data_IF_119311133211
#
_entry.id   IF_119311133211
#
_cell.length_a   1.000
_cell.length_b   1.000
_cell.length_c   1.000
_cell.angle_alpha   90.00
_cell.angle_beta   90.00
_cell.angle_gamma   90.00
#
_symmetry.space_group_name_H-M   'P 1'
#
loop_
_entity.id
_entity.type
_entity.pdbx_description
1 polymer ?
#
# COMPACT_ATOMS: atom_id res chain seq x y z
N UNK A 1 15.11 -8.47 6.84
CA UNK A 1 15.04 -10.15 7.19
C UNK A 1 13.98 -10.36 5.86
N UNK A 2 13.62 -11.46 5.84
CA UNK A 2 12.69 -12.07 4.75
C UNK A 2 11.27 -12.34 5.37
N UNK A 3 10.01 -11.87 5.58
CA UNK A 3 8.68 -12.23 6.11
C UNK A 3 8.14 -13.26 4.99
N UNK A 4 7.32 -14.02 5.60
CA UNK A 4 6.28 -15.10 4.94
C UNK A 4 5.36 -14.52 5.11
N UNK A 5 4.24 -14.96 4.56
CA UNK A 5 2.77 -14.93 4.82
C UNK A 5 2.04 -15.20 6.12
N UNK A 6 3.22 -16.07 7.20
CA UNK A 6 3.04 -16.45 8.64
C UNK A 6 3.37 -14.91 9.05
N UNK A 7 4.19 -14.32 8.58
CA UNK A 7 4.85 -13.28 9.54
C UNK A 7 3.44 -12.08 10.59
N UNK A 8 3.94 -11.73 11.42
CA UNK A 8 3.09 -11.01 12.32
C UNK A 8 2.03 -9.80 10.92
N UNK A 9 0.98 -9.53 11.56
CA UNK A 9 0.14 -8.42 10.75
C UNK A 9 0.65 -7.02 10.43
N UNK A 10 1.47 -7.09 11.55
CA UNK A 10 2.41 -5.55 11.50
C UNK A 10 3.46 -5.13 10.90
N UNK A 11 3.75 -6.39 10.51
CA UNK A 11 4.96 -6.59 9.69
C UNK A 11 4.64 -6.28 8.37
N UNK A 12 3.94 -7.75 7.69
CA UNK A 12 2.82 -7.77 6.77
C UNK A 12 2.69 -6.45 6.58
N UNK A 13 1.32 -5.45 7.15
CA UNK A 13 1.33 -4.16 6.57
C UNK A 13 1.73 -3.59 5.98
N UNK A 14 3.26 -3.16 6.68
CA UNK A 14 4.03 -2.25 6.25
C UNK A 14 4.56 -2.89 5.05
N UNK A 15 5.05 -4.08 5.07
CA UNK A 15 5.83 -4.85 4.15
C UNK A 15 4.08 -5.21 2.83
N UNK A 16 3.48 -4.63 2.47
CA UNK A 16 2.78 -4.44 2.05
C UNK A 16 3.25 -3.65 0.70
N UNK A 17 4.01 -2.37 0.91
CA UNK A 17 5.15 -1.53 0.03
C UNK A 17 3.82 -0.96 -1.35
N UNK A 18 4.28 -1.12 -2.02
CA UNK A 18 3.56 -0.77 -3.63
C UNK A 18 2.80 -2.29 -3.58
N UNK A 19 1.68 -2.31 -3.87
CA UNK A 19 0.69 -2.80 -3.61
C UNK A 19 -0.10 -3.37 -5.64
N UNK A 20 0.59 -3.55 -6.27
CA UNK A 20 0.24 -3.69 -7.88
C UNK A 20 -1.14 -4.84 -8.20
N UNK A 21 -2.28 -3.60 -8.61
CA UNK A 21 -2.83 -4.04 -9.63
C UNK A 21 -3.36 -4.74 -10.57
N UNK A 22 -3.60 -5.81 -10.54
CA UNK A 22 -3.71 -6.30 -11.78
C UNK A 22 -5.53 -7.03 -12.10
N UNK A 23 -5.84 -6.70 -13.93
CA UNK A 23 -7.18 -7.36 -13.90
C UNK A 23 -7.14 -8.73 -13.49
N UNK A 24 -8.08 -9.73 -13.45
CA UNK A 24 -8.30 -10.99 -13.22
C UNK A 24 -8.66 -11.67 -14.66
N UNK A 25 -8.76 -10.69 -15.47
CA UNK A 25 -8.99 -11.20 -16.94
C UNK A 25 -7.83 -11.64 -17.79
N UNK A 26 -6.31 -11.34 -17.17
CA UNK A 26 -4.81 -11.44 -17.45
C UNK A 26 -5.19 -12.35 -18.11
N UNK A 27 -4.90 -13.38 -19.34
CA UNK A 27 -4.57 -14.87 -19.61
C UNK A 27 -3.49 -15.02 -19.15
N UNK A 28 -2.45 -14.70 -18.96
CA UNK A 28 -0.83 -14.74 -18.52
C UNK A 28 -1.29 -14.42 -16.96
N UNK A 29 -1.42 -14.31 -16.14
CA UNK A 29 -1.53 -13.67 -14.81
C UNK A 29 -0.78 -14.35 -13.93
N UNK A 30 -0.38 -15.91 -14.41
CA UNK A 30 0.46 -16.98 -13.21
C UNK A 30 1.53 -16.40 -13.90
N UNK A 31 2.17 -15.90 -14.77
CA UNK A 31 3.38 -15.68 -15.59
C UNK A 31 3.84 -13.83 -15.04
N UNK A 32 2.81 -13.52 -15.15
CA UNK A 32 2.84 -11.88 -14.29
C UNK A 32 3.09 -12.09 -13.42
N UNK A 33 2.57 -12.34 -12.41
CA UNK A 33 2.69 -12.91 -10.64
C UNK A 33 4.33 -13.12 -10.49
N UNK A 34 5.00 -13.90 -11.32
CA UNK A 34 5.80 -14.88 -11.48
C UNK A 34 6.91 -13.49 -11.90
N UNK A 35 6.53 -13.31 -13.03
CA UNK A 35 7.73 -11.60 -13.70
C UNK A 35 7.86 -10.72 -12.41
N UNK A 36 6.58 -10.19 -12.07
CA UNK A 36 6.20 -8.98 -11.03
C UNK A 36 7.19 -9.33 -9.62
N UNK A 37 7.29 -10.31 -8.96
CA UNK A 37 8.02 -11.51 -7.83
C UNK A 37 9.72 -10.90 -8.36
N UNK A 38 10.12 -11.44 -9.62
CA UNK A 38 11.54 -11.48 -9.60
C UNK A 38 11.50 -9.48 -9.95
N UNK A 39 10.68 -8.78 -9.88
CA UNK A 39 10.94 -7.29 -10.44
C UNK A 39 10.81 -6.90 -8.43
N UNK A 40 10.68 -7.61 -7.84
CA UNK A 40 10.59 -6.86 -6.09
C UNK A 40 9.19 -6.80 -5.81
N UNK A 41 8.43 -6.97 -6.72
CA UNK A 41 7.13 -6.59 -6.32
C UNK A 41 6.38 -7.37 -4.84
N UNK A 42 6.35 -6.80 -3.64
CA UNK A 42 5.99 -7.41 -2.52
C UNK A 42 4.47 -7.73 -2.23
N UNK A 43 3.84 -6.99 -2.77
CA UNK A 43 2.03 -7.62 -2.91
C UNK A 43 1.28 -7.52 -3.78
N UNK A 44 0.13 -7.91 -4.55
CA UNK A 44 0.09 -7.62 -6.06
C UNK A 44 -1.81 -8.36 -5.38
N UNK A 45 -2.71 -6.65 -6.02
CA UNK A 45 -4.14 -7.04 -5.76
C UNK A 45 -4.52 -7.72 -7.53
N UNK A 46 -5.51 -9.00 -7.62
CA UNK A 46 -5.87 -9.53 -8.66
C UNK A 46 -7.72 -9.12 -8.79
N UNK A 47 -7.76 -8.20 -9.56
CA UNK A 47 -8.70 -7.59 -9.09
C UNK A 47 -9.84 -8.21 -10.46
N UNK A 48 -11.40 -8.47 -9.52
CA UNK A 48 -12.60 -8.84 -10.26
C UNK A 48 -13.49 -7.68 -10.26
N UNK A 49 -13.00 -6.83 -9.71
CA UNK A 49 -13.77 -5.34 -9.88
C UNK A 49 -13.80 -4.57 -10.66
N UNK A 50 -13.31 -2.91 -9.94
CA UNK A 50 -13.35 -2.00 -11.38
C UNK A 50 -12.38 -1.69 -12.17
N UNK A 51 -11.52 -3.01 -12.51
CA UNK A 51 -10.76 -3.56 -13.39
C UNK A 51 -10.93 -4.19 -14.86
N UNK A 52 -12.34 -4.57 -14.24
CA UNK A 52 -13.02 -5.70 -15.43
C UNK A 52 -14.62 -4.76 -15.55
N UNK A 53 -15.11 -5.34 -16.97
CA UNK A 53 -16.41 -5.18 -16.79
C UNK A 53 -17.33 -6.08 -16.26
N UNK A 54 -18.61 -5.65 -15.92
CA UNK A 54 -19.60 -6.42 -15.56
C UNK A 54 -20.16 -8.01 -16.37
N UNK A 55 -19.78 -7.45 -17.50
CA UNK A 55 -19.70 -8.92 -18.70
C UNK A 55 -18.74 -10.08 -18.60
N UNK A 56 -17.56 -9.58 -17.50
CA UNK A 56 -16.20 -10.02 -17.65
C UNK A 56 -16.07 -11.03 -16.35
N UNK A 57 -17.03 -10.87 -15.48
CA UNK A 57 -16.81 -11.00 -14.29
C UNK A 57 -16.38 -12.77 -14.18
N UNK A 58 -17.48 -13.20 -14.67
CA UNK A 58 -17.44 -15.21 -14.49
C UNK A 58 -16.67 -15.84 -15.20
N UNK A 59 -16.38 -15.00 -16.21
CA UNK A 59 -14.97 -15.29 -17.15
C UNK A 59 -13.58 -14.58 -16.68
N UNK A 60 -13.98 -13.72 -15.48
CA UNK A 60 -12.37 -13.56 -14.63
C UNK A 60 -12.24 -14.42 -13.74
N UNK A 61 -13.54 -14.88 -13.09
CA UNK A 61 -13.43 -15.28 -11.94
C UNK A 61 -12.55 -17.13 -12.65
N UNK A 62 -13.41 -17.36 -13.55
CA UNK A 62 -12.50 -18.49 -14.51
C UNK A 62 -11.16 -18.84 -14.32
N UNK A 63 -10.97 -17.58 -14.85
CA UNK A 63 -9.10 -17.43 -14.87
C UNK A 63 -8.65 -17.14 -14.00
N UNK A 64 -8.85 -16.77 -12.99
CA UNK A 64 -8.58 -16.32 -11.69
C UNK A 64 -8.34 -17.47 -10.68
N UNK A 65 -9.31 -18.86 -10.73
CA UNK A 65 -9.02 -19.65 -10.16
C UNK A 65 -7.75 -20.56 -11.02
N UNK A 66 -8.44 -20.65 -12.45
CA UNK A 66 -7.14 -21.35 -13.60
C UNK A 66 -5.83 -20.78 -13.14
N UNK A 67 -5.66 -19.60 -13.02
CA UNK A 67 -3.86 -19.54 -13.17
C UNK A 67 -3.74 -19.16 -11.69
N UNK A 68 -4.42 -19.21 -10.79
CA UNK A 68 -3.84 -19.58 -9.12
C UNK A 68 -3.53 -21.26 -9.27
N UNK A 69 -4.01 -21.91 -9.78
CA UNK A 69 -3.55 -23.23 -10.13
C UNK A 69 -2.21 -23.24 -10.70
N UNK A 70 -2.07 -22.67 -11.89
CA UNK A 70 -0.82 -23.01 -12.71
C UNK A 70 -0.07 -22.16 -12.08
N UNK A 71 -0.26 -20.92 -11.39
CA UNK A 71 1.03 -20.30 -10.52
C UNK A 71 1.65 -21.37 -9.52
N UNK A 72 0.73 -21.95 -9.05
CA UNK A 72 1.04 -23.36 -7.57
C UNK A 72 2.03 -24.21 -8.48
N UNK A 73 1.53 -24.79 -9.55
CA UNK A 73 1.93 -25.76 -10.24
C UNK A 73 3.67 -25.37 -10.84
N UNK A 74 3.76 -23.97 -11.24
CA UNK A 74 4.74 -23.24 -11.92
C UNK A 74 5.78 -23.09 -10.65
N UNK A 75 5.03 -21.85 -9.43
CA UNK A 75 6.08 -21.79 -8.57
C UNK A 75 6.93 -22.76 -7.87
N UNK A 76 7.93 -23.24 -7.52
CA UNK A 76 8.84 -24.09 -6.86
C UNK A 76 8.51 -23.74 -5.25
N UNK A 77 8.71 -24.38 -4.19
CA UNK A 77 9.09 -24.37 -3.07
C UNK A 77 10.01 -23.33 -2.79
N UNK A 78 9.83 -22.64 -1.89
CA UNK A 78 10.70 -21.23 -1.49
C UNK A 78 10.14 -20.15 -2.50
N UNK A 79 10.00 -20.39 -3.83
CA UNK A 79 9.70 -19.30 -4.64
C UNK A 79 9.24 -18.08 -3.92
N UNK A 80 9.77 -17.14 -3.77
CA UNK A 80 9.55 -15.82 -3.22
C UNK A 80 8.50 -14.92 -3.89
N UNK A 81 6.96 -15.75 -3.75
CA UNK A 81 5.83 -14.82 -4.17
C UNK A 81 5.67 -13.29 -3.32
N UNK A 82 4.66 -12.72 -4.01
CA UNK A 82 4.06 -11.24 -3.21
C UNK A 82 3.21 -11.98 -2.44
N UNK A 83 2.73 -11.29 -2.16
CA UNK A 83 1.53 -11.47 -0.95
C UNK A 83 -0.16 -11.11 -1.70
N UNK A 84 -0.39 -12.21 -2.14
CA UNK A 84 -1.80 -12.08 -3.13
C UNK A 84 -2.92 -11.63 -2.49
N UNK A 85 -3.77 -10.57 -3.03
CA UNK A 85 -5.32 -10.82 -2.58
C UNK A 85 -5.81 -10.79 -4.04
N UNK A 86 -7.48 -11.11 -3.78
CA UNK A 86 -8.59 -10.82 -4.78
C UNK A 86 -9.10 -9.91 -4.16
N UNK A 87 -9.61 -8.54 -5.68
CA UNK A 87 -10.77 -7.66 -4.90
C UNK A 87 -12.06 -8.24 -5.34
N UNK A 88 -12.71 -8.55 -4.71
CA UNK A 88 -14.50 -9.02 -4.59
C UNK A 88 -15.16 -8.03 -4.97
N UNK A 89 -15.91 -8.21 -5.74
CA UNK A 89 -17.27 -6.96 -5.73
C UNK A 89 -18.18 -7.61 -4.81
N UNK A 90 -18.91 -8.82 -4.32
CA UNK A 90 -19.85 -9.06 -3.70
C UNK A 90 -19.12 -10.05 -2.92
N UNK A 91 -19.82 -10.24 -1.07
CA UNK A 91 -19.20 -11.01 -0.30
C UNK A 91 -19.13 -12.50 -0.14
N UNK A 92 -20.25 -12.87 -1.29
CA UNK A 92 -20.56 -14.80 -1.76
C UNK A 92 -19.42 -14.47 -2.51
N UNK A 93 -18.60 -13.92 -3.12
CA UNK A 93 -17.60 -14.76 -4.09
C UNK A 93 -16.30 -14.89 -3.13
N UNK A 94 -16.16 -14.44 -1.63
CA UNK A 94 -15.11 -14.85 -1.22
C UNK A 94 -15.06 -16.54 -1.03
N UNK A 95 -16.01 -17.06 -0.57
CA UNK A 95 -16.05 -18.02 0.07
C UNK A 95 -16.15 -19.11 -1.32
N UNK A 96 -16.83 -18.58 -2.19
CA UNK A 96 -16.81 -19.79 -3.44
C UNK A 96 -15.81 -19.52 -4.59
N UNK A 97 -14.70 -18.55 -4.31
CA UNK A 97 -13.48 -18.29 -5.15
C UNK A 97 -12.23 -19.93 -4.31
N UNK A 98 -12.73 -19.76 -2.64
CA UNK A 98 -12.01 -20.36 -2.41
C UNK A 98 -11.83 -22.04 -2.18
N UNK A 99 -13.34 -21.93 -2.05
CA UNK A 99 -13.47 -23.61 -2.68
C UNK A 99 -13.24 -24.51 -4.16
N UNK A 100 -13.11 -23.22 -5.26
CA UNK A 100 -12.73 -23.26 -6.39
C UNK A 100 -11.28 -23.16 -6.26
N UNK A 101 -10.77 -22.72 -5.97
CA UNK A 101 -9.43 -22.93 -5.87
C UNK A 101 -8.67 -23.85 -5.32
N UNK A 102 -9.82 -24.37 -4.52
CA UNK A 102 -8.91 -25.84 -3.42
C UNK A 102 -7.97 -25.96 -3.20
N UNK A 103 -6.56 -27.02 -3.36
CA UNK A 103 -5.35 -26.58 -2.50
C UNK A 103 -4.35 -25.36 -3.16
N UNK A 104 -4.96 -24.87 -4.45
CA UNK A 104 -3.94 -23.48 -4.63
C UNK A 104 -4.61 -22.15 -3.69
N UNK A 105 -5.47 -22.38 -2.83
CA UNK A 105 -5.70 -21.38 -1.91
C UNK A 105 -4.41 -20.77 -0.92
N UNK A 106 -3.96 -21.90 -1.20
CA UNK A 106 -2.58 -21.07 0.27
C UNK A 106 -1.49 -20.52 -0.44
N UNK A 107 -1.72 -20.09 -1.92
CA UNK A 107 -1.00 -18.90 -2.43
C UNK A 107 -1.75 -17.47 -2.19
N UNK A 108 -2.92 -17.81 -1.76
CA UNK A 108 -3.66 -16.33 -1.26
C UNK A 108 -3.49 -15.89 -0.29
N UNK A 109 -3.21 -14.56 0.04
CA UNK A 109 -3.11 -13.84 1.42
C UNK A 109 -4.27 -13.34 2.00
N UNK A 110 -5.33 -12.98 0.88
CA UNK A 110 -6.75 -12.59 1.60
C UNK A 110 -7.34 -11.90 0.98
N UNK A 111 -8.26 -11.13 0.96
CA UNK A 111 -9.29 -10.36 0.12
C UNK A 111 -9.68 -8.80 0.45
N UNK A 112 -9.53 -7.85 -0.64
CA UNK A 112 -9.84 -6.39 -0.97
C UNK A 112 -10.95 -6.36 -0.98
N UNK A 113 -12.04 -5.45 0.19
CA UNK A 113 -13.23 -5.55 0.35
C UNK A 113 -14.00 -3.91 -0.06
N UNK A 114 -14.24 -4.13 -1.37
CA UNK A 114 -14.59 -2.24 -2.02
C UNK A 114 -15.93 -1.66 -1.32
N UNK A 115 -15.77 -0.63 -1.20
CA UNK A 115 -16.85 0.43 -0.50
C UNK A 115 -16.84 0.12 0.50
N UNK A 116 -16.42 -0.31 1.73
CA UNK A 116 -16.05 -0.81 3.30
C UNK A 116 -16.97 0.58 4.08
N UNK A 117 -18.42 0.02 4.47
CA UNK A 117 -18.95 0.77 5.49
C UNK A 117 -19.09 -0.25 6.41
N UNK A 118 -19.92 0.21 7.96
CA UNK A 118 -20.37 -0.39 9.20
C UNK A 118 -21.27 -1.90 7.96
N UNK A 119 -22.11 -1.40 7.24
CA UNK A 119 -23.19 -2.08 7.17
C UNK A 119 -22.58 -3.00 5.65
N UNK A 120 -21.92 -2.07 4.96
CA UNK A 120 -21.62 -3.21 3.97
C UNK A 120 -20.22 -4.51 4.21
N UNK A 121 -19.41 -3.88 5.14
CA UNK A 121 -18.43 -4.48 5.61
C UNK A 121 -18.39 -5.89 6.49
N UNK A 122 -19.48 -6.27 7.01
CA UNK A 122 -19.61 -7.12 8.17
C UNK A 122 -20.04 -8.27 7.12
N UNK A 123 -21.13 -8.10 6.54
CA UNK A 123 -21.05 -9.19 5.56
C UNK A 123 -19.38 -9.97 4.75
N UNK A 124 -18.69 -8.52 3.96
CA UNK A 124 -17.47 -9.00 3.82
C UNK A 124 -16.49 -10.08 4.83
N UNK A 125 -16.73 -9.92 6.05
CA UNK A 125 -15.64 -9.70 7.16
C UNK A 125 -15.86 -11.12 7.69
N UNK A 126 -17.43 -11.44 7.40
CA UNK A 126 -17.78 -12.79 7.71
C UNK A 126 -17.45 -13.59 6.74
N UNK A 127 -17.84 -13.61 5.41
CA UNK A 127 -17.39 -14.14 4.22
C UNK A 127 -15.84 -14.65 4.32
N UNK A 128 -14.97 -13.76 5.05
CA UNK A 128 -13.48 -14.05 5.02
C UNK A 128 -13.39 -14.85 6.01
N UNK A 129 -14.63 -14.75 7.23
CA UNK A 129 -13.79 -16.12 8.49
C UNK A 129 -14.33 -17.32 7.80
N UNK A 130 -15.68 -17.56 7.37
CA UNK A 130 -16.10 -18.64 6.71
C UNK A 130 -14.65 -19.13 5.70
N UNK A 131 -14.47 -18.57 5.27
CA UNK A 131 -13.20 -18.61 3.76
C UNK A 131 -11.92 -19.47 4.50
N UNK A 132 -12.30 -18.77 5.70
CA UNK A 132 -10.97 -19.27 6.81
C UNK A 132 -10.90 -20.01 7.29
N UNK A 133 -12.08 -20.68 7.50
CA UNK A 133 -12.59 -21.90 8.62
C UNK A 133 -12.44 -22.88 7.58
N UNK A 134 -12.95 -22.73 6.43
CA UNK A 134 -12.60 -24.12 5.33
C UNK A 134 -11.63 -24.03 5.01
N UNK A 135 -10.56 -23.19 4.47
CA UNK A 135 -9.70 -23.95 3.95
C UNK A 135 -8.48 -23.87 5.16
N UNK A 136 -8.96 -23.99 6.32
CA UNK A 136 -7.80 -23.96 7.43
C UNK A 136 -6.75 -23.14 7.41
N UNK A 137 -6.75 -21.58 6.59
CA UNK A 137 -5.28 -21.08 6.11
C UNK A 137 -5.96 -19.31 6.69
N UNK A 138 -4.62 -18.81 7.43
CA UNK A 138 -5.49 -17.27 7.89
C UNK A 138 -4.89 -16.56 6.58
N UNK A 139 -6.69 -15.79 6.40
CA UNK A 139 -6.70 -14.82 5.53
C UNK A 139 -7.23 -13.00 6.05
N UNK A 140 -6.56 -12.73 5.23
CA UNK A 140 -6.30 -11.08 5.36
C UNK A 140 -7.67 -10.81 4.50
N UNK A 141 -8.20 -9.38 5.39
CA UNK A 141 -9.01 -8.43 5.01
C UNK A 141 -8.13 -6.98 4.84
N UNK A 142 -8.61 -6.49 3.65
CA UNK A 142 -8.21 -5.12 3.26
C UNK A 142 -9.39 -3.61 2.81
N UNK A 143 -9.77 -3.21 3.92
CA UNK A 143 -10.80 -3.07 3.37
C UNK A 143 -10.51 -1.43 2.67
N UNK A 144 -11.31 -1.10 1.17
CA UNK A 144 -10.98 -0.08 0.78
C UNK A 144 -12.39 1.15 0.94
N UNK A 145 -11.98 2.20 1.46
CA UNK A 145 -12.72 3.32 2.10
C UNK A 145 -13.12 4.54 1.00
N UNK A 146 -14.02 4.01 0.25
CA UNK A 146 -13.93 4.74 -0.99
C UNK A 146 -15.84 5.33 -1.05
N UNK A 147 -16.26 4.93 0.25
CA UNK A 147 -17.80 4.98 -0.13
C UNK A 147 -18.06 6.46 -0.15
N UNK A 148 -19.09 7.25 -0.72
CA UNK A 148 -19.66 8.76 -0.88
C UNK A 148 -19.47 9.27 0.97
N UNK A 149 -20.38 8.38 1.49
CA UNK A 149 -20.16 9.03 2.97
C UNK A 149 -19.56 9.93 3.61
N UNK A 150 -18.14 8.61 3.21
CA UNK A 150 -17.24 9.70 3.70
C UNK A 150 -16.69 11.17 3.80
N UNK A 151 -17.29 11.21 2.02
CA UNK A 151 -16.95 12.92 1.68
C UNK A 151 -17.81 14.00 2.34
N UNK A 152 -19.17 13.05 2.31
CA UNK A 152 -20.37 14.34 2.85
C UNK A 152 -19.93 14.80 4.58
N UNK A 153 -20.14 16.01 4.50
CA UNK A 153 -19.58 16.31 6.12
C UNK A 153 -20.74 16.23 7.06
N UNK A 154 -21.77 16.14 6.93
CA UNK A 154 -23.44 15.43 7.70
C UNK A 154 -23.10 14.23 7.88
N UNK A 155 -22.59 12.68 7.05
CA UNK A 155 -22.24 11.36 7.27
C UNK A 155 -20.59 11.47 7.45
N UNK A 156 -20.16 11.94 7.74
CA UNK A 156 -18.66 11.54 7.88
C UNK A 156 -17.88 11.20 8.88
N UNK A 157 -18.99 11.70 10.11
CA UNK A 157 -18.15 11.06 11.15
C UNK A 157 -18.77 9.97 11.82
N UNK A 158 -20.02 9.60 11.57
CA UNK A 158 -20.66 8.45 11.89
C UNK A 158 -20.44 7.40 11.25
N UNK A 159 -19.76 7.56 9.40
CA UNK A 159 -19.28 6.78 9.00
C UNK A 159 -18.38 5.75 9.62
N UNK A 160 -17.25 6.92 9.80
CA UNK A 160 -16.14 6.79 10.39
C UNK A 160 -16.01 5.93 11.47
N UNK A 161 -16.94 6.56 12.67
CA UNK A 161 -17.16 5.42 13.72
C UNK A 161 -17.41 4.03 13.09
N UNK A 162 -18.67 4.13 12.35
CA UNK A 162 -18.94 2.56 11.74
C UNK A 162 -18.33 1.97 11.61
N UNK A 163 -17.17 2.20 10.63
CA UNK A 163 -15.74 1.74 9.93
C UNK A 163 -15.19 1.36 11.24
N UNK A 164 -14.63 1.87 12.00
CA UNK A 164 -13.85 1.97 12.90
C UNK A 164 -14.44 0.75 14.26
N UNK A 165 -15.36 0.55 14.58
CA UNK A 165 -15.72 -0.17 15.82
C UNK A 165 -16.18 -1.57 14.36
N UNK A 166 -16.33 -1.91 12.62
CA UNK A 166 -16.52 -2.89 12.37
C UNK A 166 -14.82 -3.47 12.13
N UNK A 167 -13.92 -2.56 11.92
CA UNK A 167 -12.37 -3.11 12.21
C UNK A 167 -11.57 -3.50 13.22
N UNK A 168 -12.20 -3.07 14.31
CA UNK A 168 -11.85 -3.53 15.73
C UNK A 168 -12.02 -4.42 15.80
N UNK A 169 -13.36 -4.91 15.57
CA UNK A 169 -14.55 -5.99 15.92
C UNK A 169 -13.55 -7.34 15.27
N UNK A 170 -12.78 -7.05 14.09
CA UNK A 170 -12.07 -8.34 13.31
C UNK A 170 -10.68 -7.94 12.98
N UNK A 171 -10.14 -6.90 14.10
CA UNK A 171 -8.67 -6.36 13.73
C UNK A 171 -7.07 -7.30 13.81
N UNK A 172 -7.55 -8.70 13.89
CA UNK A 172 -6.28 -9.39 13.75
C UNK A 172 -7.13 -9.97 12.57
N UNK A 173 -7.54 -10.20 11.14
CA UNK A 173 -7.87 -10.24 9.93
C UNK A 173 -7.50 -9.14 8.71
N UNK A 174 -8.06 -7.84 9.78
CA UNK A 174 -7.89 -6.53 9.10
C UNK A 174 -6.15 -6.33 8.78
N UNK A 175 -5.80 -6.04 7.87
CA UNK A 175 -4.19 -6.33 7.18
C UNK A 175 -4.09 -4.62 7.13
N UNK A 176 -4.53 -3.97 6.44
CA UNK A 176 -4.26 -2.77 6.31
C UNK A 176 -5.85 -2.06 5.27
N UNK A 177 -6.04 -0.61 5.61
CA UNK A 177 -7.23 0.21 4.87
C UNK A 177 -6.70 1.00 3.87
N UNK A 178 -7.30 0.96 2.94
CA UNK A 178 -7.12 1.45 1.49
C UNK A 178 -8.15 2.46 1.61
N UNK A 179 -7.41 3.81 0.59
CA UNK A 179 -8.03 5.30 0.43
C UNK A 179 -8.50 5.11 -1.29
N UNK A 180 -9.81 4.87 -1.72
CA UNK A 180 -10.19 5.07 -3.00
C UNK A 180 -10.22 6.32 -3.66
N UNK A 181 -9.50 6.85 -3.41
CA UNK A 181 -9.84 8.15 -4.02
C UNK A 181 -10.15 8.67 -5.50
N UNK A 182 -10.26 8.03 -6.53
CA UNK A 182 -11.19 8.05 -7.80
C UNK A 182 -12.76 7.92 -7.83
N UNK A 183 -13.17 6.94 -7.02
CA UNK A 183 -14.35 7.34 -6.63
C UNK A 183 -14.66 8.18 -6.24
N UNK A 184 -13.76 8.97 -4.57
CA UNK A 184 -14.16 10.25 -3.99
C UNK A 184 -14.31 11.51 -5.30
N UNK A 185 -13.39 11.58 -6.49
CA UNK A 185 -13.35 12.29 -6.94
C UNK A 185 -14.56 11.71 -8.12
N UNK A 186 -15.14 10.94 -8.25
CA UNK A 186 -15.96 10.26 -9.52
C UNK A 186 -17.82 11.28 -8.88
N UNK A 187 -17.90 10.75 -7.28
CA UNK A 187 -18.88 11.49 -6.62
C UNK A 187 -19.24 12.69 -7.08
N UNK A 188 -18.17 13.83 -7.08
CA UNK A 188 -18.14 15.06 -7.25
C UNK A 188 -17.87 15.55 -9.24
N UNK A 189 -18.01 14.45 -9.85
CA UNK A 189 -17.65 14.58 -11.55
C UNK A 189 -15.83 15.17 -11.60
N UNK A 190 -15.20 15.11 -10.44
CA UNK A 190 -14.03 15.46 -10.38
C UNK A 190 -13.00 14.50 -10.96
N UNK A 191 -12.08 15.01 -11.77
CA UNK A 191 -10.32 14.31 -11.95
C UNK A 191 -9.60 14.95 -12.53
N UNK A 192 -8.72 14.14 -11.14
CA UNK A 192 -7.58 14.81 -11.09
C UNK A 192 -6.84 15.06 -12.11
N UNK A 193 -5.67 16.48 -12.44
CA UNK A 193 -4.33 16.33 -13.28
C UNK A 193 -3.30 15.78 -12.89
N UNK A 194 -2.19 15.35 -13.79
CA UNK A 194 -0.93 14.44 -13.01
C UNK A 194 0.47 15.43 -12.63
N UNK A 195 0.03 16.84 -13.03
CA UNK A 195 0.71 17.85 -11.77
C UNK A 195 -0.02 17.86 -10.38
N UNK A 196 -1.30 17.35 -10.15
CA UNK A 196 -1.94 17.41 -8.50
C UNK A 196 -1.97 15.96 -7.66
N UNK A 197 -1.52 16.40 -6.85
CA UNK A 197 -1.61 15.36 -5.76
C UNK A 197 -3.21 15.20 -5.58
N UNK A 198 -3.67 14.39 -4.05
CA UNK A 198 -4.52 13.77 -3.52
C UNK A 198 -4.91 14.98 -2.71
N UNK A 199 -3.81 15.68 -2.45
CA UNK A 199 -3.54 16.67 -1.33
C UNK A 199 -4.19 18.20 -1.54
N UNK A 200 -4.02 18.50 -3.14
CA UNK A 200 -4.22 19.18 -3.91
C UNK A 200 -6.12 19.79 -3.71
N UNK A 201 -6.53 18.44 -4.09
CA UNK A 201 -8.03 18.30 -4.26
C UNK A 201 -8.35 18.16 -2.72
N UNK A 202 -8.96 19.85 -2.08
CA UNK A 202 -9.55 20.19 -0.99
C UNK A 202 -10.33 18.63 -0.12
N UNK A 203 -11.25 18.13 -0.78
CA UNK A 203 -12.61 17.02 -0.40
C UNK A 203 -11.79 16.18 0.00
N UNK A 204 -10.87 15.52 -0.55
CA UNK A 204 -9.97 14.27 -0.70
C UNK A 204 -8.92 14.72 0.37
N UNK A 205 -8.18 15.17 0.25
CA UNK A 205 -7.42 16.10 1.40
C UNK A 205 -7.90 15.67 2.72
N UNK A 206 -9.37 16.37 3.01
CA UNK A 206 -10.16 16.35 4.08
C UNK A 206 -10.62 15.04 4.61
N UNK A 207 -10.60 14.14 3.77
CA UNK A 207 -11.55 12.53 4.05
C UNK A 207 -10.11 11.69 4.40
N UNK A 208 -8.90 12.43 3.46
CA UNK A 208 -7.85 11.55 4.19
C UNK A 208 -7.35 11.39 5.51
N UNK A 209 -7.08 13.14 6.04
CA UNK A 209 -6.77 13.71 7.49
C UNK A 209 -7.91 13.34 8.24
N UNK A 210 -9.14 12.80 8.40
CA UNK A 210 -10.52 12.33 9.04
C UNK A 210 -9.70 10.87 9.24
N UNK A 211 -9.58 10.20 8.00
CA UNK A 211 -9.36 8.76 7.93
C UNK A 211 -8.40 8.36 9.01
N UNK A 212 -7.37 9.08 8.88
CA UNK A 212 -6.02 8.67 9.32
C UNK A 212 -5.75 9.24 10.85
N UNK A 213 -7.03 10.39 11.37
CA UNK A 213 -7.30 10.97 12.68
C UNK A 213 -7.75 9.77 13.12
N UNK A 214 -8.74 9.46 12.85
CA UNK A 214 -9.89 8.36 13.41
C UNK A 214 -8.72 6.54 13.37
N UNK A 215 -8.78 6.38 12.40
CA UNK A 215 -8.23 4.97 11.80
C UNK A 215 -6.84 4.76 12.10
N UNK A 216 -5.98 5.66 11.61
CA UNK A 216 -4.25 5.66 11.69
C UNK A 216 -3.73 6.04 12.74
N UNK A 217 -4.14 5.83 13.84
CA UNK A 217 -3.37 6.46 15.52
C UNK A 217 -2.47 5.27 15.87
N UNK A 218 -1.57 6.27 16.55
CA UNK A 218 -0.65 5.31 17.04
C UNK A 218 -0.36 4.99 18.41
N UNK A 219 -1.35 4.97 19.36
CA UNK A 219 -2.05 4.99 20.63
C UNK A 219 -2.34 3.36 20.59
N UNK A 220 -2.03 2.34 19.44
CA UNK A 220 -2.00 0.96 19.56
C UNK A 220 -3.49 0.80 18.92
N UNK A 221 -4.41 2.20 19.15
CA UNK A 221 -5.79 1.54 17.94
C UNK A 221 -5.91 1.63 17.08
N UNK A 222 -4.92 2.03 16.19
CA UNK A 222 -4.99 2.38 14.52
C UNK A 222 -4.77 1.05 14.23
N UNK A 223 -4.85 0.84 12.50
CA UNK A 223 -4.27 0.15 11.56
C UNK A 223 -3.56 0.77 10.37
N UNK A 224 -2.56 0.52 9.45
CA UNK A 224 -1.92 1.48 8.96
C UNK A 224 -2.78 1.30 7.93
N UNK A 225 -3.01 2.32 7.40
CA UNK A 225 -3.99 3.16 6.15
C UNK A 225 -2.51 3.33 4.83
N UNK A 226 -2.74 3.12 3.74
CA UNK A 226 -2.48 2.90 2.57
C UNK A 226 -2.57 4.35 1.51
N UNK A 227 -1.27 4.71 0.82
CA UNK A 227 -1.39 5.68 -0.13
C UNK A 227 -3.24 5.36 -1.11
N UNK A 228 -3.44 6.74 -1.85
CA UNK A 228 -4.17 5.76 -2.52
C UNK A 228 -3.66 5.79 -3.76
N UNK A 229 -4.07 5.61 -5.54
CA UNK A 229 -3.78 5.23 -6.76
C UNK A 229 -3.51 6.56 -6.85
N UNK A 230 -1.80 6.55 -7.80
CA UNK A 230 -1.49 7.33 -8.81
C UNK A 230 -1.82 6.86 -10.19
N UNK A 231 -2.76 7.99 -10.96
CA UNK A 231 -3.39 6.88 -12.28
C UNK A 231 -2.47 7.48 -13.37
N UNK A 232 -1.50 7.45 -13.37
CA UNK A 232 -0.94 8.41 -13.93
C UNK A 232 0.42 7.63 -14.64
N UNK A 233 0.64 7.25 -15.95
CA UNK A 233 2.00 6.30 -16.36
C UNK A 233 2.54 6.06 -17.75
N UNK A 234 2.01 7.12 -18.73
CA UNK A 234 1.82 7.55 -19.71
C UNK A 234 1.99 9.16 -19.61
N UNK A 235 3.19 9.83 -20.95
CA UNK A 235 2.97 10.88 -21.24
C UNK A 235 1.72 12.27 -21.46
N UNK A 236 1.79 13.49 -20.76
CA UNK A 236 0.94 14.05 -20.69
C UNK A 236 1.59 15.62 -21.37
N UNK A 237 0.35 16.41 -21.81
CA UNK A 237 0.79 17.92 -21.84
C UNK A 237 0.87 18.33 -20.22
N UNK A 238 2.21 19.23 -19.42
CA UNK A 238 2.02 19.42 -18.69
C UNK A 238 1.39 21.08 -18.73
N UNK A 239 0.89 21.88 -17.94
CA UNK A 239 0.66 23.33 -17.60
C UNK A 239 1.69 23.92 -16.87
N UNK A 240 1.82 23.44 -15.65
CA UNK A 240 2.89 23.33 -14.33
C UNK A 240 4.19 23.07 -14.70
N UNK A 241 4.94 23.39 -13.82
CA UNK A 241 6.67 23.30 -14.12
C UNK A 241 7.19 22.40 -13.18
N UNK A 242 7.75 21.09 -13.29
CA UNK A 242 8.25 20.18 -12.47
C UNK A 242 8.57 20.77 -11.06
N UNK A 243 8.39 20.20 -9.98
CA UNK A 243 8.51 20.32 -8.57
C UNK A 243 10.21 19.73 -8.08
N UNK A 244 10.33 18.52 -9.29
CA UNK A 244 11.78 17.84 -8.87
C UNK A 244 12.61 18.80 -8.97
N UNK A 245 13.47 18.74 -7.70
CA UNK A 245 14.54 19.59 -7.56
C UNK A 245 15.93 18.85 -8.52
N UNK A 246 16.80 19.93 -9.33
CA UNK A 246 17.53 19.38 -9.92
C UNK A 246 19.14 18.82 -8.90
N UNK A 247 19.55 19.64 -7.89
CA UNK A 247 20.40 19.45 -6.96
C UNK A 247 20.72 18.10 -6.75
N UNK A 248 19.62 17.09 -6.20
CA UNK A 248 19.88 15.72 -6.05
C UNK A 248 20.64 14.64 -7.19
N UNK A 249 20.22 15.43 -8.54
CA UNK A 249 20.36 14.70 -9.84
C UNK A 249 21.89 15.08 -10.81
N UNK A 250 21.79 16.15 -9.97
CA UNK A 250 23.20 16.98 -11.06
C UNK A 250 24.86 15.76 -11.30
N UNK A 251 24.94 16.24 -12.24
CA UNK A 251 26.36 15.27 -12.34
C UNK A 251 26.23 13.80 -12.37
N UNK A 252 25.35 13.17 -11.87
CA UNK A 252 25.13 11.62 -12.07
C UNK A 252 24.17 10.68 -12.05
N UNK A 253 23.03 11.45 -12.06
CA UNK A 253 21.57 10.98 -12.42
C UNK A 253 20.96 12.40 -13.34
N UNK A 254 21.31 12.88 -14.36
CA UNK A 254 20.61 13.74 -14.41
C UNK A 254 19.33 13.30 -16.06
N UNK A 255 19.79 12.28 -16.67
CA UNK A 255 19.20 11.00 -17.39
C UNK A 255 17.74 10.81 -16.42
N UNK A 256 17.94 9.95 -15.66
CA UNK A 256 17.07 9.24 -14.63
C UNK A 256 16.22 11.00 -14.08
N UNK A 257 16.44 11.82 -13.32
CA UNK A 257 15.58 12.56 -13.51
C UNK A 257 14.76 13.67 -14.79
N UNK A 258 15.43 13.12 -16.27
CA UNK A 258 14.30 13.84 -17.27
C UNK A 258 13.60 12.55 -17.70
N UNK A 259 13.59 11.31 -17.61
CA UNK A 259 13.07 10.28 -17.44
C UNK A 259 11.88 10.11 -16.42
N UNK A 260 11.63 10.57 -14.93
CA UNK A 260 11.08 10.61 -13.51
C UNK A 260 10.15 11.74 -14.39
N UNK A 261 10.60 13.24 -14.76
CA UNK A 261 9.43 14.16 -15.67
C UNK A 261 8.98 13.62 -16.67
N UNK A 262 9.63 12.58 -17.62
CA UNK A 262 8.90 12.49 -18.90
C UNK A 262 7.50 11.79 -18.55
N UNK A 263 7.79 10.93 -17.61
CA UNK A 263 6.27 9.82 -17.31
C UNK A 263 6.02 10.38 -16.16
N UNK A 264 5.91 11.65 -16.02
CA UNK A 264 4.77 11.88 -14.69
C UNK A 264 5.02 11.19 -13.34
N UNK A 265 6.86 11.14 -13.09
CA UNK A 265 6.30 9.92 -11.76
C UNK A 265 7.16 11.19 -10.85
N UNK A 266 7.96 12.82 -10.99
CA UNK A 266 7.36 13.60 -10.11
C UNK A 266 6.02 14.15 -9.07
N UNK A 267 5.11 13.91 -9.95
CA UNK A 267 3.97 13.65 -9.13
C UNK A 267 3.62 12.55 -8.17
N UNK A 268 4.09 11.28 -8.51
CA UNK A 268 3.93 10.23 -7.81
C UNK A 268 5.06 10.35 -6.19
N UNK A 269 6.16 11.05 -7.11
CA UNK A 269 7.04 11.08 -5.70
C UNK A 269 6.56 12.23 -4.87
N UNK A 270 6.10 13.34 -5.32
CA UNK A 270 5.91 13.92 -4.57
C UNK A 270 4.61 13.62 -3.39
N UNK A 271 3.65 13.00 -4.19
CA UNK A 271 2.43 12.42 -3.15
C UNK A 271 2.65 11.56 -2.19
N UNK A 272 3.93 10.87 -3.11
CA UNK A 272 4.58 9.43 -1.53
C UNK A 272 5.16 10.01 -0.34
N UNK A 273 5.55 11.39 -0.62
CA UNK A 273 6.04 12.27 0.30
C UNK A 273 4.85 12.63 1.34
N UNK A 274 4.25 13.20 0.60
CA UNK A 274 2.65 13.46 1.18
C UNK A 274 1.96 12.46 1.88
N UNK A 275 2.02 11.74 1.21
CA UNK A 275 1.52 10.57 1.59
C UNK A 275 1.72 10.02 3.16
N UNK A 276 3.31 9.74 3.64
CA UNK A 276 4.38 9.69 4.49
C UNK A 276 3.68 10.87 5.58
N UNK A 277 4.17 11.99 4.72
CA UNK A 277 3.59 12.96 6.27
C UNK A 277 2.41 13.24 6.78
N UNK A 278 1.60 12.53 6.04
CA UNK A 278 0.21 12.66 6.82
C UNK A 278 -0.03 11.46 7.38
N UNK A 279 1.10 10.56 7.42
CA UNK A 279 0.81 9.33 8.45
C UNK A 279 0.30 7.61 7.44
N UNK A 280 0.14 8.23 6.31
CA UNK A 280 0.16 6.93 5.45
C UNK A 280 1.71 6.04 5.02
N UNK A 281 1.46 4.76 4.72
CA UNK A 281 1.96 3.95 4.52
C UNK A 281 1.89 2.64 3.28
N UNK A 282 3.14 2.91 2.11
CA UNK A 282 2.74 2.15 1.22
C UNK A 282 1.56 2.69 -0.08
N UNK A 283 1.59 2.30 -0.84
CA UNK A 283 0.63 3.18 -2.01
C UNK A 283 -0.05 1.77 -2.68
N UNK A 284 -1.08 2.32 -3.42
CA UNK A 284 -1.55 0.92 -4.41
C UNK A 284 -1.30 1.86 -5.95
N UNK A 285 -0.74 0.73 -6.75
CA UNK A 285 0.01 0.79 -7.58
C UNK A 285 -0.90 0.04 -8.82
N UNK A 286 -0.96 0.96 -9.93
CA UNK A 286 -1.52 0.10 -11.04
C UNK A 286 -0.54 -0.09 -12.52
N UNK A 287 0.52 0.51 -11.89
CA UNK A 287 1.64 0.14 -13.42
C UNK A 287 3.07 -0.39 -12.56
N UNK A 288 3.55 -1.41 -13.38
CA UNK A 288 5.30 -1.70 -12.50
C UNK A 288 6.05 -0.84 -12.46
N UNK A 289 6.00 0.32 -12.98
CA UNK A 289 6.90 1.62 -12.95
C UNK A 289 6.63 2.20 -11.58
N UNK A 290 5.57 2.09 -11.42
CA UNK A 290 5.30 2.70 -9.43
C UNK A 290 6.37 2.34 -8.73
N UNK A 291 6.31 1.01 -8.64
CA UNK A 291 7.46 -0.28 -7.83
C UNK A 291 8.39 0.36 -7.06
N UNK A 292 9.20 0.54 -7.84
CA UNK A 292 10.75 1.21 -7.54
C UNK A 292 10.38 2.61 -6.97
N UNK A 293 10.11 3.35 -7.33
CA UNK A 293 9.74 4.67 -6.96
C UNK A 293 9.03 4.43 -5.33
N UNK A 294 7.89 4.09 -5.01
CA UNK A 294 7.36 3.81 -3.83
C UNK A 294 8.53 2.77 -2.90
N UNK A 295 8.96 1.59 -3.43
CA UNK A 295 9.82 0.71 -2.13
C UNK A 295 11.37 1.66 -2.13
N UNK A 296 11.60 2.94 -3.18
CA UNK A 296 13.21 3.28 -2.64
C UNK A 296 12.79 4.31 -1.83
N UNK A 297 11.61 5.12 -1.94
CA UNK A 297 10.75 6.01 -0.73
C UNK A 297 10.58 5.21 0.49
N UNK A 298 10.49 3.96 0.78
CA UNK A 298 10.54 3.19 1.63
C UNK A 298 11.25 3.06 2.87
N UNK A 299 12.61 2.79 1.79
CA UNK A 299 13.88 2.19 2.28
C UNK A 299 13.89 3.59 3.12
N UNK A 300 14.48 2.93 4.63
CA UNK A 300 14.73 4.00 5.72
C UNK A 300 16.31 4.56 6.10
N UNK A 301 16.42 5.93 5.71
CA UNK A 301 17.37 6.44 5.79
C UNK A 301 18.28 5.99 7.00
N UNK A 302 19.95 5.94 6.78
CA UNK A 302 20.75 6.05 7.61
C UNK A 302 20.25 6.71 9.07
N UNK A 303 19.91 7.62 8.84
CA UNK A 303 20.16 8.91 9.89
C UNK A 303 18.91 8.75 10.39
N UNK A 304 17.22 8.83 9.83
CA UNK A 304 16.26 8.27 9.89
C UNK A 304 16.67 7.10 11.34
N UNK A 305 17.03 5.62 10.76
CA UNK A 305 17.43 4.56 11.59
C UNK A 305 17.84 4.71 12.73
N UNK A 306 18.92 5.68 13.02
CA UNK A 306 20.00 6.13 14.31
C UNK A 306 19.50 6.67 15.19
N UNK A 307 18.42 7.69 14.23
CA UNK A 307 17.58 8.34 15.39
C UNK A 307 16.41 7.45 16.11
N UNK A 308 16.02 6.69 15.16
CA UNK A 308 14.51 5.65 15.80
C UNK A 308 15.55 4.92 16.73
N UNK A 309 16.75 4.19 16.73
CA UNK A 309 17.44 3.30 17.86
C UNK A 309 17.84 4.09 18.58
N UNK A 310 18.18 5.05 18.46
CA UNK A 310 18.62 6.21 20.00
C UNK A 310 17.46 6.75 20.68
N UNK A 311 16.14 6.88 20.10
CA UNK A 311 14.91 7.11 20.62
C UNK A 311 14.62 5.79 21.61
N UNK A 312 15.01 4.39 20.73
CA UNK A 312 13.73 3.71 21.63
C UNK A 312 15.04 3.22 22.47
N UNK A 313 16.22 2.82 22.58
CA UNK A 313 17.10 2.86 23.19
C UNK A 313 18.29 3.58 23.88
N UNK A 314 17.81 4.66 24.54
CA UNK A 314 18.74 5.70 25.30
C UNK A 314 19.33 5.09 26.34
N UNK A 315 20.87 5.36 25.62
CA UNK A 315 22.25 5.04 26.55
C UNK A 315 21.92 5.50 27.89
N UNK A 316 21.29 6.63 28.09
CA UNK A 316 21.27 7.20 29.57
C UNK A 316 19.27 7.30 29.67
N UNK A 317 19.11 6.33 30.91
CA UNK A 317 18.03 5.83 31.34
C UNK A 317 17.19 6.98 31.24
N UNK A 318 15.43 7.06 31.24
CA UNK A 318 14.55 7.85 32.12
C UNK A 318 14.03 9.05 30.85
N UNK A 319 14.48 8.86 29.30
CA UNK A 319 13.93 9.66 28.40
C UNK A 319 14.97 11.16 28.58
N UNK A 320 13.98 12.74 28.30
CA UNK A 320 14.51 13.73 27.80
C UNK A 320 15.01 13.92 26.28
N UNK A 321 15.90 14.74 26.44
CA UNK A 321 16.14 15.12 24.69
C UNK A 321 17.84 14.14 24.43
N UNK A 322 18.21 13.62 23.52
CA UNK A 322 18.89 13.99 22.43
C UNK A 322 19.17 13.95 21.49
N UNK A 323 20.48 14.81 21.13
CA UNK A 323 21.21 15.62 19.95
C UNK A 323 21.27 14.48 18.86
N UNK A 324 20.37 14.08 17.85
CA UNK A 324 20.89 13.40 16.78
C UNK A 324 21.93 12.78 16.53
N UNK A 325 22.90 12.14 15.75
CA UNK A 325 23.98 11.45 15.43
C UNK A 325 24.67 12.43 14.44
N UNK A 326 23.77 12.77 13.65
CA UNK A 326 24.00 13.61 12.17
C UNK A 326 24.18 15.27 13.06
N UNK A 327 23.63 15.94 14.08
CA UNK A 327 24.04 16.84 14.85
C UNK A 327 22.91 18.21 14.41
N UNK A 328 22.25 17.55 13.35
CA UNK A 328 21.45 19.22 12.85
C UNK A 328 19.99 18.92 13.12
N UNK A 329 18.86 18.12 14.36
CA UNK A 329 18.05 18.27 15.30
C UNK A 329 18.02 17.64 16.35
N UNK A 330 16.96 17.53 17.13
CA UNK A 330 16.65 17.30 18.29
C UNK A 330 15.74 16.08 18.15
N UNK A 331 16.53 15.04 19.31
CA UNK A 331 15.34 13.92 19.60
C UNK A 331 14.92 13.44 20.67
N UNK A 332 13.33 13.98 20.87
CA UNK A 332 12.56 13.82 22.24
C UNK A 332 12.21 12.31 22.29
N UNK A 333 12.77 11.87 23.45
CA UNK A 333 12.67 10.25 23.59
C UNK A 333 11.07 9.72 23.95
N UNK A 334 10.23 10.24 24.44
CA UNK A 334 8.93 10.43 24.58
C UNK A 334 8.14 10.66 23.58
N UNK A 335 8.00 12.17 23.12
CA UNK A 335 7.15 12.44 21.80
C UNK A 335 7.49 11.66 20.42
N UNK A 336 8.65 11.48 20.27
CA UNK A 336 9.25 10.67 18.85
C UNK A 336 8.90 8.82 19.11
N UNK A 337 8.86 8.61 20.39
CA UNK A 337 8.76 6.99 20.38
C UNK A 337 7.94 6.53 19.29
N UNK A 338 6.67 6.79 19.00
CA UNK A 338 5.80 6.12 17.96
C UNK A 338 6.35 6.49 16.77
N UNK A 339 7.03 7.26 16.28
CA UNK A 339 8.07 7.79 15.25
C UNK A 339 8.82 6.74 14.99
N UNK A 340 9.47 6.48 15.76
CA UNK A 340 10.77 5.65 16.15
C UNK A 340 10.55 3.85 15.94
N UNK A 341 9.10 3.54 16.52
CA UNK A 341 8.83 2.53 16.29
C UNK A 341 8.28 2.42 15.10
N UNK A 342 7.51 2.99 14.51
CA UNK A 342 7.35 2.78 13.05
C UNK A 342 8.12 2.85 11.86
N UNK A 343 9.59 3.66 12.26
CA UNK A 343 10.61 3.91 11.57
C UNK A 343 11.58 2.16 11.40
N UNK A 344 11.74 1.92 13.11
CA UNK A 344 12.31 0.44 13.06
C UNK A 344 11.76 -0.66 12.19
N UNK A 345 10.29 -0.66 12.29
CA UNK A 345 9.10 -1.62 11.41
C UNK A 345 9.47 -1.27 10.36
N UNK A 346 9.45 0.11 9.60
CA UNK A 346 9.76 0.01 8.34
C UNK A 346 11.17 -0.44 7.70
N UNK A 347 12.07 -0.21 8.75
CA UNK A 347 13.55 -0.68 8.24
C UNK A 347 13.77 -2.27 8.36
N UNK A 348 12.96 -2.99 9.38
CA UNK A 348 12.61 -4.07 9.51
C UNK A 348 12.13 -4.94 7.55
N UNK A 349 11.06 -3.75 7.28
CA UNK A 349 10.28 -4.42 5.63
C UNK A 349 11.37 -3.97 4.70
N UNK A 350 12.15 -3.21 4.63
CA UNK A 350 12.28 -2.32 3.53
C UNK A 350 14.16 -2.31 3.42
N UNK A 351 14.64 -2.36 4.69
CA UNK A 351 16.05 -1.86 4.97
C UNK A 351 16.32 -0.68 5.61
N UNK A 352 17.72 -0.52 5.55
CA UNK A 352 18.33 0.58 5.91
C UNK A 352 19.22 1.35 5.31
N UNK A 353 19.44 2.02 4.30
CA UNK A 353 20.28 2.84 3.37
C UNK A 353 21.49 2.83 4.53
N UNK A 354 22.74 2.44 3.42
CA UNK A 354 23.84 2.72 3.71
C UNK A 354 24.36 4.60 4.10
N UNK A 355 25.10 5.21 4.88
CA UNK A 355 25.25 6.67 4.90
C UNK A 355 26.06 7.03 3.13
N UNK A 356 25.29 8.44 3.31
CA UNK A 356 25.69 8.76 1.98
C UNK A 356 24.58 8.24 1.12
N UNK A 357 24.02 7.12 0.76
CA UNK A 357 22.79 6.34 0.12
C UNK A 357 21.54 6.89 0.29
N UNK A 358 21.00 7.76 -1.09
CA UNK A 358 19.96 8.03 -0.65
C UNK A 358 19.13 8.11 -1.86
N UNK A 359 17.56 8.41 -2.12
CA UNK A 359 16.98 7.68 -2.83
C UNK A 359 17.15 7.82 -4.35
N UNK A 360 17.91 8.66 -4.38
CA UNK A 360 18.45 9.19 -6.09
C UNK A 360 19.18 7.38 -6.70
N UNK A 361 20.51 7.00 -5.70
CA UNK A 361 20.93 5.88 -5.58
C UNK A 361 20.31 4.99 -5.80
N UNK A 362 18.95 5.07 -4.62
CA UNK A 362 18.11 3.55 -5.06
C UNK A 362 17.77 3.52 -5.74
N UNK A 363 17.15 4.24 -6.56
CA UNK A 363 16.18 4.28 -7.67
C UNK A 363 17.13 4.08 -8.96
N UNK A 364 18.16 4.83 -8.92
CA UNK A 364 18.89 4.33 -10.09
C UNK A 364 19.66 2.78 -9.70
N UNK A 365 19.55 2.31 -8.75
CA UNK A 365 20.17 0.73 -8.79
C UNK A 365 18.92 -0.16 -9.04
N UNK A 366 17.27 0.49 -9.18
CA UNK A 366 16.29 -0.28 -9.38
C UNK A 366 15.84 -0.40 -10.67
N UNK A 367 16.56 0.38 -11.59
CA UNK A 367 16.15 -0.02 -12.98
C UNK A 367 17.34 -0.67 -13.76
N UNK A 368 16.96 -1.48 -14.33
CA UNK A 368 17.62 -2.28 -15.33
C UNK A 368 18.63 -2.20 -15.70
N UNK A 369 19.58 -2.37 -15.89
CA UNK A 369 21.00 -1.95 -17.18
C UNK A 369 20.57 -2.42 -17.95
N UNK A 370 20.75 -1.98 -19.04
CA UNK A 370 20.47 -2.55 -20.36
C UNK A 370 21.59 -3.27 -21.05
#
# INVERSE_FOLDING_TARGET
>A
MEFTADSPARTLAVALGATLYSPATRPSLAADVLKQAGRGVMSMVLCLEDSIGDGDVEAGEENLVRQLGLLDEAAAAGTGLPLLFVRVRTPGQVPDLVRRMGTAVHRLSGFVLPKFTEERGVPFLEAVTTAESDCSRRLFAMPVLESPQLLHLETRAETLQGIARTVDKYRDRVLALRLGVTDFCSAYGLRRPPDMTAYDVQIVASVIADVVNVLGRADGTGFTVTGPVWEYFRLHERMFKPQLRRSPFLGRAEDLRTELIEHDMDGLLREIELDRANGLQGKTCIHPSHVAPVHALSVVSHEEFSDAVDILRPERGDGGVLRSSYTNKMNEVKPHRAWAERTLLRAEAFGVAREGIGFVELLTASVPQN
#
